data_IF_346237537895
#
_entry.id   IF_346237537895
#
_cell.length_a   1.000
_cell.length_b   1.000
_cell.length_c   1.000
_cell.angle_alpha   90.00
_cell.angle_beta   90.00
_cell.angle_gamma   90.00
#
_symmetry.space_group_name_H-M   'P 1'
#
loop_
_entity.id
_entity.type
_entity.pdbx_description
1 polymer ?
#
# COMPACT_ATOMS: atom_id res chain seq x y z
N UNK A 1 -19.48 7.42 11.25
CA UNK A 1 -18.00 8.28 10.89
C UNK A 1 -18.91 8.88 9.15
N UNK A 2 -19.16 9.56 8.66
CA UNK A 2 -19.87 10.14 7.65
C UNK A 2 -18.84 10.77 6.45
N UNK A 3 -18.73 10.08 5.19
CA UNK A 3 -17.84 10.31 4.32
C UNK A 3 -18.30 10.83 3.01
N UNK A 4 -18.14 11.63 2.82
CA UNK A 4 -19.10 12.66 1.80
C UNK A 4 -18.27 12.99 0.53
N UNK A 5 -17.93 12.90 -0.71
CA UNK A 5 -17.71 13.66 -1.52
C UNK A 5 -18.38 14.49 -2.52
N UNK A 6 -18.22 15.53 -3.30
CA UNK A 6 -18.95 16.16 -3.84
C UNK A 6 -18.28 16.67 -4.82
N UNK A 7 -18.43 17.04 -6.22
CA UNK A 7 -17.31 17.43 -7.48
C UNK A 7 -18.44 18.01 -8.22
N UNK A 8 -18.06 19.21 -8.30
CA UNK A 8 -19.19 20.26 -9.53
C UNK A 8 -20.35 20.07 -9.48
N UNK A 9 -21.14 20.25 -7.93
CA UNK A 9 -22.48 19.92 -6.96
C UNK A 9 -23.08 18.84 -7.53
N UNK A 10 -22.58 17.52 -8.12
CA UNK A 10 -22.55 16.28 -8.25
C UNK A 10 -22.38 15.51 -6.47
N UNK A 11 -23.00 14.79 -5.78
CA UNK A 11 -22.22 14.02 -5.11
C UNK A 11 -22.20 12.72 -5.38
N UNK A 12 -20.82 12.60 -5.10
CA UNK A 12 -20.44 11.02 -5.67
C UNK A 12 -20.51 9.79 -4.49
N UNK A 13 -20.05 10.23 -3.33
CA UNK A 13 -19.82 9.42 -2.37
C UNK A 13 -20.61 10.32 -1.30
N UNK A 14 -21.88 9.35 -0.74
CA UNK A 14 -22.46 9.65 0.51
C UNK A 14 -22.33 8.63 1.58
N UNK A 15 -21.65 8.17 2.42
CA UNK A 15 -21.21 7.19 3.11
C UNK A 15 -21.66 7.14 4.85
N UNK A 16 -22.75 6.65 5.16
CA UNK A 16 -22.55 6.57 6.76
C UNK A 16 -22.79 5.71 7.54
N UNK A 17 -22.91 4.69 6.54
CA UNK A 17 -22.72 3.49 7.61
C UNK A 17 -20.93 2.65 7.38
N UNK A 18 -20.96 1.94 8.08
CA UNK A 18 -19.65 1.03 8.42
C UNK A 18 -20.26 -0.48 7.91
N UNK A 19 -19.32 -0.68 6.68
CA UNK A 19 -19.44 -2.02 5.54
C UNK A 19 -18.18 -2.74 5.93
N UNK A 20 -18.30 -4.10 5.24
CA UNK A 20 -17.76 -5.14 5.64
C UNK A 20 -17.73 -5.84 3.94
N UNK A 21 -17.27 -6.22 3.78
CA UNK A 21 -16.71 -7.09 2.78
C UNK A 21 -15.11 -7.46 1.83
N UNK A 22 -15.61 -8.04 0.64
CA UNK A 22 -14.40 -8.29 0.11
C UNK A 22 -13.42 -7.08 -0.34
N UNK A 23 -12.81 -6.06 -0.42
CA UNK A 23 -11.90 -5.90 -1.55
C UNK A 23 -11.31 -6.72 -3.10
N UNK A 24 -11.13 -5.67 -4.26
CA UNK A 24 -10.26 -6.04 -5.19
C UNK A 24 -9.51 -7.21 -4.98
N UNK A 25 -9.65 -8.60 -5.88
CA UNK A 25 -8.66 -9.54 -5.73
C UNK A 25 -7.42 -9.15 -6.51
N UNK A 26 -6.22 -9.30 -5.92
CA UNK A 26 -4.56 -9.53 -6.92
C UNK A 26 -4.89 -10.82 -7.15
N UNK A 27 -4.02 -11.05 -8.64
CA UNK A 27 -3.31 -12.34 -9.00
C UNK A 27 -2.01 -11.46 -9.45
N UNK A 28 -0.78 -12.03 -8.98
CA UNK A 28 0.45 -11.59 -9.27
C UNK A 28 1.48 -13.21 -9.86
N UNK A 29 1.86 -12.82 -10.58
CA UNK A 29 3.14 -13.60 -10.94
C UNK A 29 4.80 -12.73 -10.81
N UNK A 30 5.98 -13.50 -10.13
CA UNK A 30 6.92 -13.12 -9.89
C UNK A 30 8.16 -13.87 -10.48
N UNK A 31 9.12 -13.20 -11.24
CA UNK A 31 10.20 -13.26 -11.99
C UNK A 31 11.33 -13.47 -11.13
N UNK A 32 12.49 -14.13 -10.45
CA UNK A 32 13.51 -13.84 -10.18
C UNK A 32 14.15 -13.35 -11.09
N UNK A 33 14.73 -11.98 -10.92
CA UNK A 33 15.88 -12.07 -11.51
C UNK A 33 17.29 -12.46 -10.71
N UNK A 34 17.47 -12.71 -9.81
CA UNK A 34 18.63 -12.88 -8.99
C UNK A 34 17.98 -13.29 -7.55
N UNK A 35 19.12 -13.91 -6.97
CA UNK A 35 18.70 -14.14 -5.14
C UNK A 35 18.00 -12.98 -4.89
N UNK A 36 18.28 -11.95 -5.18
CA UNK A 36 18.11 -10.27 -4.53
C UNK A 36 17.60 -9.32 -5.30
N UNK A 37 16.79 -9.72 -6.46
CA UNK A 37 15.84 -8.80 -7.29
C UNK A 37 15.03 -10.11 -8.03
N UNK A 38 13.84 -9.20 -8.24
CA UNK A 38 12.59 -9.87 -9.25
C UNK A 38 11.94 -8.76 -9.42
N UNK A 39 10.89 -9.07 -11.11
CA UNK A 39 10.14 -8.50 -11.38
C UNK A 39 8.92 -9.18 -11.05
N UNK A 40 7.90 -8.43 -10.45
CA UNK A 40 6.22 -8.13 -10.54
C UNK A 40 5.60 -7.85 -11.72
N UNK A 41 4.87 -8.99 -12.20
CA UNK A 41 3.35 -8.55 -13.17
C UNK A 41 2.26 -9.14 -12.07
N UNK A 42 1.38 -7.75 -11.89
CA UNK A 42 0.24 -8.14 -10.77
C UNK A 42 -1.15 -7.57 -11.89
N UNK A 43 -2.61 -7.88 -11.89
CA UNK A 43 -3.72 -7.66 -11.94
C UNK A 43 -4.72 -7.66 -10.96
N UNK A 44 -5.37 -6.59 -10.17
CA UNK A 44 -5.98 -6.48 -9.68
C UNK A 44 -7.27 -6.74 -10.30
N UNK A 45 -8.52 -7.46 -10.04
CA UNK A 45 -9.54 -7.84 -10.43
C UNK A 45 -11.18 -7.20 -9.55
N UNK A 46 -11.94 -6.80 -10.20
CA UNK A 46 -12.89 -5.91 -9.76
C UNK A 46 -13.74 -6.64 -9.08
N UNK A 47 -13.55 -7.23 -8.03
CA UNK A 47 -14.21 -8.00 -7.22
C UNK A 47 -14.53 -7.51 -5.95
N UNK A 48 -14.23 -6.57 -5.55
CA UNK A 48 -14.65 -5.72 -4.35
C UNK A 48 -16.04 -5.19 -4.62
N UNK A 49 -16.74 -4.69 -4.03
CA UNK A 49 -18.05 -3.77 -4.18
C UNK A 49 -17.51 -2.15 -4.12
N UNK A 50 -17.74 -1.65 -5.71
CA UNK A 50 -17.34 -0.41 -5.73
C UNK A 50 -18.11 0.61 -5.36
N UNK A 51 -19.60 0.27 -5.19
CA UNK A 51 -20.31 1.23 -5.08
C UNK A 51 -20.36 1.69 -2.71
N UNK A 52 -19.43 0.51 -2.31
CA UNK A 52 -19.09 0.62 -1.22
C UNK A 52 -17.38 1.25 -0.61
N UNK A 53 -17.05 1.58 -1.60
CA UNK A 53 -15.50 1.80 -1.68
C UNK A 53 -14.74 0.46 -1.19
N UNK A 54 -15.38 -0.38 -1.14
CA UNK A 54 -14.47 -2.02 -1.20
C UNK A 54 -13.78 -2.42 -2.19
N UNK A 55 -14.20 -1.90 -3.63
CA UNK A 55 -13.12 -2.36 -4.92
C UNK A 55 -13.19 -0.52 -5.93
N UNK A 56 -12.07 -0.63 -6.35
CA UNK A 56 -11.99 0.17 -7.45
C UNK A 56 -12.99 0.29 -8.67
N UNK A 57 -13.87 -1.16 -8.70
CA UNK A 57 -14.91 -1.12 -10.02
C UNK A 57 -13.68 -1.27 -11.18
N UNK A 58 -12.62 -1.52 -11.30
CA UNK A 58 -11.66 -1.56 -12.66
C UNK A 58 -10.73 -2.75 -12.15
N UNK A 59 -10.77 -3.20 -13.63
CA UNK A 59 -9.33 -3.96 -13.71
C UNK A 59 -8.27 -3.22 -13.68
N UNK A 60 -7.10 -3.19 -12.91
CA UNK A 60 -6.18 -2.78 -12.65
C UNK A 60 -4.30 -3.48 -13.23
N UNK A 61 -3.98 -2.97 -13.60
CA UNK A 61 -2.69 -4.26 -14.26
C UNK A 61 -1.18 -3.05 -14.16
N UNK A 62 0.05 -4.12 -13.02
CA UNK A 62 1.00 -2.72 -13.14
C UNK A 62 1.96 -4.33 -12.93
N UNK A 63 3.23 -3.07 -12.61
CA UNK A 63 5.17 -4.13 -12.80
C UNK A 63 5.21 -3.26 -11.76
N UNK A 64 6.16 -4.29 -11.05
CA UNK A 64 7.21 -3.58 -9.97
C UNK A 64 8.58 -4.30 -10.12
N UNK A 65 9.43 -3.60 -9.85
CA UNK A 65 11.11 -4.12 -9.32
C UNK A 65 11.07 -4.33 -7.80
N UNK A 66 11.51 -5.37 -7.16
CA UNK A 66 11.98 -5.50 -6.06
C UNK A 66 13.06 -5.99 -5.92
N UNK A 67 14.20 -5.42 -4.87
CA UNK A 67 15.24 -5.49 -4.91
C UNK A 67 15.51 -5.87 -3.37
N UNK A 68 16.48 -6.30 -2.25
CA UNK A 68 17.19 -6.63 -1.29
C UNK A 68 18.53 -6.56 -1.15
N UNK A 69 18.94 -6.50 0.18
CA UNK A 69 20.26 -6.46 0.41
C UNK A 69 20.59 -7.05 1.78
N UNK A 70 21.49 -7.83 2.20
CA UNK A 70 21.58 -8.17 3.21
C UNK A 70 23.21 -7.88 3.59
N UNK A 71 23.39 -7.28 4.73
CA UNK A 71 24.75 -6.86 4.79
C UNK A 71 25.32 -7.77 5.77
N UNK A 72 26.78 -7.95 5.85
CA UNK A 72 28.02 -9.10 6.57
C UNK A 72 27.26 -8.35 8.33
N UNK A 73 26.93 -7.34 8.26
CA UNK A 73 26.56 -7.41 10.02
C UNK A 73 25.02 -7.44 10.26
N UNK A 74 24.32 -8.24 9.13
CA UNK A 74 23.04 -8.93 9.26
C UNK A 74 21.89 -7.64 9.26
N UNK A 75 21.94 -6.49 9.18
CA UNK A 75 20.88 -5.56 8.58
C UNK A 75 20.40 -6.15 7.55
N UNK A 76 19.15 -5.69 6.90
CA UNK A 76 18.93 -5.63 5.49
C UNK A 76 18.26 -4.43 4.91
N UNK A 77 18.22 -4.35 3.63
CA UNK A 77 17.47 -3.59 3.12
C UNK A 77 16.30 -4.16 2.40
N UNK A 78 15.28 -3.58 1.86
CA UNK A 78 14.42 -4.17 0.30
C UNK A 78 13.58 -2.68 0.49
N UNK A 79 13.63 -2.88 -1.14
CA UNK A 79 12.85 -1.94 -1.84
C UNK A 79 11.88 -2.75 -3.15
N UNK A 80 11.03 -1.92 -3.71
CA UNK A 80 9.80 -2.18 -4.33
C UNK A 80 9.79 -0.84 -4.83
N UNK A 81 9.56 -0.51 -6.47
CA UNK A 81 9.27 0.40 -7.51
C UNK A 81 8.55 -0.46 -8.48
N UNK A 82 7.54 0.61 -8.62
CA UNK A 82 6.32 -0.03 -9.83
C UNK A 82 5.26 1.25 -10.43
N UNK A 83 4.90 0.46 -11.51
CA UNK A 83 3.89 1.52 -12.16
C UNK A 83 2.49 0.75 -12.08
N UNK A 84 1.21 0.98 -11.86
CA UNK A 84 0.30 0.51 -12.50
C UNK A 84 -0.95 1.26 -12.99
N UNK A 85 -1.25 0.59 -14.48
CA UNK A 85 -2.16 1.11 -15.30
C UNK A 85 -3.46 0.87 -14.64
N UNK A 86 -4.20 2.31 -14.71
CA UNK A 86 -5.80 2.50 -13.65
C UNK A 86 -6.39 2.16 -14.82
N UNK A 87 -7.68 1.04 -14.57
CA UNK A 87 -9.03 1.07 -15.42
C UNK A 87 -10.01 1.96 -14.79
N UNK A 88 -10.42 2.17 -16.24
CA UNK A 88 -11.66 3.70 -16.39
C UNK A 88 -12.99 3.15 -16.00
N UNK A 89 -13.29 2.39 -14.96
CA UNK A 89 -14.91 2.13 -14.46
C UNK A 89 -14.38 2.60 -12.94
N UNK A 90 -15.95 2.34 -12.47
CA UNK A 90 -16.63 3.07 -11.31
C UNK A 90 -17.05 3.75 -10.96
N UNK A 91 -16.99 4.34 -9.45
CA UNK A 91 -17.89 5.75 -9.20
C UNK A 91 -16.75 7.03 -9.30
N UNK A 92 -15.52 6.75 -9.57
CA UNK A 92 -14.55 7.67 -9.71
C UNK A 92 -13.99 7.35 -11.18
N UNK A 93 -14.46 6.73 -11.99
CA UNK A 93 -14.13 6.87 -13.27
C UNK A 93 -13.59 8.36 -13.83
N UNK A 94 -13.91 9.35 -14.24
CA UNK A 94 -14.37 10.28 -14.90
C UNK A 94 -13.03 11.03 -13.57
N UNK A 95 -12.26 10.91 -12.74
CA UNK A 95 -11.33 11.46 -12.07
C UNK A 95 -10.12 10.22 -12.44
N UNK A 96 -10.21 9.24 -12.59
CA UNK A 96 -8.86 8.50 -12.70
C UNK A 96 -8.16 8.62 -13.15
N UNK A 97 -6.78 8.78 -13.33
CA UNK A 97 -5.40 8.84 -14.08
C UNK A 97 -5.25 7.69 -14.98
N UNK A 98 -4.63 7.50 -16.08
CA UNK A 98 -4.44 6.54 -16.61
C UNK A 98 -3.61 5.71 -16.07
N UNK A 99 -2.56 5.87 -15.18
CA UNK A 99 -1.27 4.92 -14.63
C UNK A 99 -0.71 6.35 -13.24
N UNK A 100 -0.35 5.01 -12.63
CA UNK A 100 0.72 5.87 -10.84
C UNK A 100 1.32 5.22 -10.82
N UNK A 101 2.37 5.86 -10.39
CA UNK A 101 3.62 5.15 -10.05
C UNK A 101 4.00 5.01 -8.37
N UNK A 102 4.47 3.46 -7.62
CA UNK A 102 4.42 3.42 -6.48
C UNK A 102 5.62 3.11 -6.17
N UNK A 103 6.53 2.75 -4.66
CA UNK A 103 7.24 2.66 -4.24
C UNK A 103 7.48 2.49 -2.88
N UNK A 104 8.42 1.79 -2.53
CA UNK A 104 8.74 1.54 -1.07
C UNK A 104 9.83 1.19 -0.57
N UNK A 105 10.98 1.62 0.47
CA UNK A 105 12.39 0.97 0.70
C UNK A 105 11.61 0.75 2.21
N UNK A 106 12.25 -0.33 2.76
CA UNK A 106 12.54 -0.64 4.26
C UNK A 106 14.05 -1.12 4.29
N UNK A 107 13.98 -0.73 5.63
CA UNK A 107 15.17 -0.67 6.65
C UNK A 107 14.96 -2.07 8.27
N UNK A 108 15.64 -3.06 7.72
CA UNK A 108 15.56 -4.01 9.49
C UNK A 108 16.95 -4.33 10.05
N UNK A 109 17.24 -3.46 11.36
CA UNK A 109 18.11 -3.68 11.94
C UNK A 109 17.94 -4.83 13.02
N UNK A 110 18.97 -5.71 13.10
CA UNK A 110 19.00 -6.38 14.39
C UNK A 110 19.44 -6.41 15.34
N UNK A 111 18.88 -5.08 16.37
CA UNK A 111 19.02 -5.03 17.54
C UNK A 111 19.45 -6.01 18.55
N UNK A 112 18.54 -7.00 19.01
CA UNK A 112 19.23 -7.71 19.63
C UNK A 112 18.86 -9.33 19.58
N UNK A 113 19.45 -10.73 20.07
CA UNK A 113 18.93 -11.91 19.36
C UNK A 113 17.57 -11.61 19.29
N UNK A 114 16.45 -11.49 19.64
CA UNK A 114 14.87 -11.42 19.72
C UNK A 114 14.31 -10.37 19.03
N UNK A 115 15.14 -9.31 18.63
CA UNK A 115 14.55 -7.92 17.96
C UNK A 115 14.99 -7.40 17.45
N UNK A 116 14.35 -7.18 16.25
CA UNK A 116 14.37 -6.72 14.90
C UNK A 116 14.26 -5.20 14.87
N UNK A 117 14.43 -3.83 14.28
CA UNK A 117 13.97 -3.07 14.46
C UNK A 117 13.68 -2.28 13.19
N UNK A 118 12.98 -1.99 12.62
CA UNK A 118 11.93 -1.51 11.02
C UNK A 118 12.15 -0.10 11.32
N UNK A 119 12.46 0.24 9.62
CA UNK A 119 11.65 1.74 9.44
C UNK A 119 11.26 1.18 7.79
N UNK A 120 10.22 1.81 7.42
CA UNK A 120 9.27 1.93 6.12
C UNK A 120 9.28 3.32 5.82
N UNK A 121 9.18 3.06 4.35
CA UNK A 121 8.76 4.23 3.76
C UNK A 121 8.31 3.97 2.65
N UNK A 122 6.62 4.61 2.43
CA UNK A 122 6.33 4.26 1.09
C UNK A 122 5.64 5.53 0.68
N UNK A 123 5.12 5.37 -0.80
CA UNK A 123 4.83 6.48 -1.30
C UNK A 123 4.18 5.88 -2.78
N UNK A 124 3.27 6.59 -3.02
CA UNK A 124 2.38 6.84 -4.68
C UNK A 124 2.22 8.07 -5.36
N UNK A 125 2.34 8.33 -6.55
CA UNK A 125 1.33 9.25 -7.12
C UNK A 125 0.09 9.27 -6.63
N UNK A 126 -0.57 10.39 -7.27
CA UNK A 126 -1.83 10.61 -7.20
C UNK A 126 -2.96 9.43 -8.35
N UNK A 127 -3.58 8.69 -7.82
CA UNK A 127 -4.52 7.88 -8.42
C UNK A 127 -5.94 8.74 -9.10
N UNK A 128 -6.26 9.59 -8.39
CA UNK A 128 -7.37 10.58 -8.90
C UNK A 128 -7.10 12.16 -9.15
N UNK A 129 -7.36 12.44 -10.76
CA UNK A 129 -7.08 14.12 -10.56
C UNK A 129 -8.34 14.43 -9.61
N UNK A 130 -7.78 14.78 -8.36
CA UNK A 130 -8.96 15.56 -7.74
C UNK A 130 -8.57 16.55 -6.85
N UNK A 131 -9.39 17.45 -6.50
CA UNK A 131 -9.15 18.92 -5.78
C UNK A 131 -8.94 18.12 -4.05
N UNK A 132 -9.31 17.35 -3.82
CA UNK A 132 -9.54 16.36 -2.91
C UNK A 132 -7.78 16.09 -2.21
N UNK A 133 -6.90 16.45 -1.27
CA UNK A 133 -5.92 16.13 -1.06
C UNK A 133 -5.44 14.29 -0.28
N UNK A 134 -6.39 13.87 0.25
CA UNK A 134 -6.27 12.70 0.32
C UNK A 134 -6.17 11.19 -1.16
N UNK A 135 -6.91 11.68 -2.28
CA UNK A 135 -6.96 11.20 -3.43
C UNK A 135 -6.21 11.24 -4.75
N UNK A 136 -5.80 13.29 -4.53
CA UNK A 136 -5.69 13.85 -5.76
C UNK A 136 -3.99 14.25 -5.36
N UNK A 137 -3.49 13.97 -4.10
CA UNK A 137 -2.28 14.40 -4.20
C UNK A 137 -0.79 13.57 -4.01
N UNK A 138 0.36 13.20 -4.31
CA UNK A 138 1.31 12.43 -3.70
C UNK A 138 1.69 12.08 -2.15
N UNK A 139 1.32 10.90 -1.67
CA UNK A 139 1.11 10.20 -0.77
C UNK A 139 2.54 9.55 -0.03
N UNK A 140 3.09 10.07 0.89
CA UNK A 140 4.43 9.55 1.60
C UNK A 140 3.90 9.05 2.90
N UNK A 141 4.02 7.42 3.04
CA UNK A 141 3.61 7.01 4.74
C UNK A 141 5.45 6.96 5.35
N UNK A 142 5.54 7.18 6.26
CA UNK A 142 6.45 6.64 7.28
C UNK A 142 5.98 5.79 8.22
N UNK A 143 6.59 4.36 8.35
CA UNK A 143 5.99 3.08 9.08
C UNK A 143 7.29 3.37 9.94
N UNK A 144 7.09 2.97 11.42
CA UNK A 144 8.31 2.29 12.02
C UNK A 144 8.08 1.57 13.28
N UNK A 145 8.34 0.52 13.29
CA UNK A 145 8.25 -0.66 14.12
C UNK A 145 9.77 -1.92 14.54
N UNK A 146 9.11 -2.53 14.86
CA UNK A 146 10.05 -4.24 14.53
C UNK A 146 9.00 -5.24 14.67
N UNK A 147 10.03 -6.25 15.10
CA UNK A 147 9.81 -7.90 15.23
C UNK A 147 10.42 -8.59 16.53
N UNK A 148 9.26 -8.89 17.53
CA UNK A 148 9.61 -9.65 18.56
C UNK A 148 9.61 -11.13 17.76
N UNK A 149 11.09 -11.74 18.12
CA UNK A 149 11.27 -13.18 18.03
C UNK A 149 10.49 -13.85 19.63
N UNK A 150 9.41 -14.43 19.26
CA UNK A 150 8.58 -15.45 20.28
C UNK A 150 9.11 -17.08 19.86
N UNK A 151 10.18 -17.15 20.72
CA UNK A 151 10.75 -18.83 20.26
C UNK A 151 11.23 -19.32 19.48
N UNK A 152 11.51 -20.09 18.70
CA UNK A 152 12.11 -20.47 17.82
C UNK A 152 11.31 -20.57 16.56
N UNK A 153 9.97 -20.26 16.30
CA UNK A 153 9.09 -20.56 14.73
C UNK A 153 8.33 -19.27 15.00
N UNK A 154 7.85 -18.11 16.14
CA UNK A 154 6.81 -17.49 15.96
C UNK A 154 7.57 -16.24 15.82
N UNK A 155 7.43 -15.16 15.23
CA UNK A 155 7.25 -13.65 14.72
C UNK A 155 6.33 -12.86 14.94
N UNK A 156 5.91 -11.67 16.09
CA UNK A 156 5.19 -10.61 16.17
C UNK A 156 5.73 -9.57 15.79
N UNK A 157 5.05 -8.56 14.41
CA UNK A 157 5.51 -8.03 13.86
C UNK A 157 4.70 -6.34 14.07
N UNK A 158 5.09 -5.36 15.03
CA UNK A 158 4.30 -4.24 15.48
C UNK A 158 5.14 -3.08 14.70
N UNK A 159 3.89 -2.30 14.26
CA UNK A 159 4.52 -0.92 13.23
C UNK A 159 3.19 0.08 13.32
N UNK A 160 3.98 0.87 13.49
CA UNK A 160 2.76 2.55 13.43
C UNK A 160 3.35 3.04 11.91
N UNK A 161 2.11 3.62 11.14
CA UNK A 161 2.44 4.60 10.02
C UNK A 161 2.46 5.55 10.63
N UNK A 162 2.74 7.09 9.89
CA UNK A 162 2.01 8.14 9.57
C UNK A 162 2.70 8.86 8.30
N UNK A 163 1.27 9.45 7.71
CA UNK A 163 1.24 10.49 6.83
C UNK A 163 2.46 11.96 7.13
N UNK A 164 3.51 11.49 6.05
CA UNK A 164 4.81 12.67 6.12
C UNK A 164 4.78 13.45 5.50
N UNK A 165 3.81 12.87 4.42
CA UNK A 165 3.08 13.86 3.29
C UNK A 165 2.04 14.94 3.94
N UNK A 166 2.11 15.93 4.70
CA UNK A 166 1.17 16.40 5.25
C UNK A 166 -0.34 16.77 4.06
N UNK A 167 -1.31 15.75 5.02
CA UNK A 167 -2.68 16.22 4.20
C UNK A 167 -2.68 14.94 3.11
N UNK A 168 -2.13 14.16 2.93
CA UNK A 168 -2.35 13.23 1.81
C UNK A 168 -3.02 11.60 2.36
N UNK A 169 -2.67 11.16 3.22
CA UNK A 169 -3.29 9.96 3.61
C UNK A 169 -3.88 9.79 5.48
N UNK A 170 -4.44 8.53 5.49
CA UNK A 170 -4.59 8.52 6.85
C UNK A 170 -3.57 9.00 8.15
N UNK A 171 -3.91 9.62 9.00
CA UNK A 171 -3.22 10.51 9.94
C UNK A 171 -2.36 9.50 10.50
N UNK A 172 -2.62 8.39 11.63
CA UNK A 172 -1.71 7.01 12.01
C UNK A 172 -2.48 6.03 11.87
N UNK A 173 -1.58 5.12 11.26
CA UNK A 173 -2.08 3.47 11.38
C UNK A 173 -1.44 2.40 11.85
N UNK A 174 -1.76 1.10 12.84
CA UNK A 174 -1.34 0.75 13.63
C UNK A 174 -1.65 -0.89 12.70
N UNK A 175 -0.23 -1.47 12.43
CA UNK A 175 -0.19 -2.70 11.95
C UNK A 175 0.04 -3.87 12.83
N UNK A 176 -0.62 -5.02 13.23
CA UNK A 176 0.27 -6.25 13.72
C UNK A 176 0.65 -8.01 12.92
N UNK A 177 0.83 -8.43 12.89
CA UNK A 177 1.59 -9.53 11.81
C UNK A 177 2.17 -10.69 12.88
N UNK A 178 1.33 -11.70 12.83
CA UNK A 178 1.55 -13.29 13.65
C UNK A 178 2.68 -13.81 12.35
N UNK A 179 3.90 -14.03 12.42
CA UNK A 179 4.02 -15.08 11.48
C UNK A 179 4.83 -16.48 12.22
N UNK A 180 4.45 -17.66 11.29
CA UNK A 180 4.77 -18.82 11.65
C UNK A 180 5.80 -19.77 10.63
#
# INVERSE_FOLDING_TARGET
MRLQYQRDGQLLIDENDAFTGLTDTQVAFQYALSQDAALNVFVNLPTGDSDTLLGSGSVDAGVSWQGAYTSESGWRTSTQVGVIALGNSGLLEAEARSAAAFGQVAFAWPASENIVLKLQLEGHTAYYDSPLSPVGKNAVMLGMGGSILLGRQWQLDIMVSEDIAVEASLDVGLHMRLTF
#
